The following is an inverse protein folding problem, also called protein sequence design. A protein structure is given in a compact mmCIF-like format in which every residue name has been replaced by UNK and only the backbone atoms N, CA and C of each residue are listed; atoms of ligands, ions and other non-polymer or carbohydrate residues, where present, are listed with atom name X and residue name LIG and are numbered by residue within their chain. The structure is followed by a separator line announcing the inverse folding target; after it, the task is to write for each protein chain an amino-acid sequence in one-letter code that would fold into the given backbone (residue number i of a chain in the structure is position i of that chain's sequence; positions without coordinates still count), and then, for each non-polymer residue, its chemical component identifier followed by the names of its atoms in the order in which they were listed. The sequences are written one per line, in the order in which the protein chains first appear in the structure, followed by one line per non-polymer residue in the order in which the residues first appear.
data_IF_936325028380
#
_entry.id   IF_936325028380
#
_cell.length_a   1.000
_cell.length_b   1.000
_cell.length_c   1.000
_cell.angle_alpha   90.00
_cell.angle_beta   90.00
_cell.angle_gamma   90.00
#
_symmetry.space_group_name_H-M   'P 1'
#
loop_
_entity.id
_entity.type
_entity.pdbx_description
1 polymer ?
#
# COMPACT_ATOMS: atom_id res chain seq x y z
N UNK A 1 -1.00 8.88 10.46
CA UNK A 1 -1.11 9.32 9.43
C UNK A 1 -2.42 9.30 9.08
N UNK A 2 -3.01 10.56 8.26
CA UNK A 2 -4.63 11.15 8.30
C UNK A 2 -4.79 10.26 6.82
N UNK A 3 -6.00 9.78 6.78
CA UNK A 3 -6.75 9.48 5.43
C UNK A 3 -6.58 10.50 4.69
N UNK A 4 -6.67 11.05 3.17
CA UNK A 4 -7.29 11.63 2.38
C UNK A 4 -8.82 11.87 2.84
N UNK A 5 -9.22 13.26 2.27
CA UNK A 5 -10.41 13.27 1.90
C UNK A 5 -11.14 13.06 0.57
N UNK A 6 -12.04 12.96 0.22
CA UNK A 6 -12.94 12.70 -0.64
C UNK A 6 -12.60 13.81 -2.22
N UNK A 7 -12.59 15.07 -1.39
CA UNK A 7 -12.04 16.12 -2.35
C UNK A 7 -10.72 16.08 -2.92
N UNK A 8 -9.44 15.57 -2.04
CA UNK A 8 -7.99 15.69 -2.01
C UNK A 8 -8.27 15.04 -3.21
N UNK A 9 -8.58 13.72 -3.14
CA UNK A 9 -8.41 12.02 -4.11
C UNK A 9 -9.03 12.64 -5.50
N UNK A 10 -9.46 13.76 -5.90
CA UNK A 10 -9.59 14.56 -7.09
C UNK A 10 -7.97 14.76 -7.49
N UNK A 11 -7.39 14.93 -7.32
CA UNK A 11 -5.83 15.74 -7.42
C UNK A 11 -5.22 14.05 -7.78
N UNK A 12 -4.02 13.85 -8.89
CA UNK A 12 -3.34 13.18 -8.85
C UNK A 12 -2.53 12.43 -7.77
N UNK A 13 -2.66 10.89 -7.04
CA UNK A 13 -1.43 10.71 -6.52
C UNK A 13 -0.43 9.73 -6.70
N UNK A 14 0.64 9.59 -6.15
CA UNK A 14 1.98 8.56 -6.54
C UNK A 14 0.97 7.63 -5.33
N UNK A 15 0.96 6.33 -5.58
CA UNK A 15 0.92 5.16 -4.44
C UNK A 15 2.63 4.50 -4.95
N UNK A 16 2.86 4.27 -3.89
CA UNK A 16 4.09 3.23 -3.30
C UNK A 16 3.88 2.30 -2.47
N UNK A 17 4.05 1.42 -2.96
CA UNK A 17 4.00 -0.04 -1.88
C UNK A 17 5.04 -1.11 -2.33
N UNK A 18 6.06 -1.45 -0.95
CA UNK A 18 7.64 -1.74 -1.22
C UNK A 18 7.38 -3.10 0.15
N UNK A 19 5.90 -3.15 0.68
CA UNK A 19 5.61 -3.99 1.90
C UNK A 19 5.98 -5.22 1.45
N UNK A 20 6.06 -5.96 0.29
CA UNK A 20 6.59 -7.24 0.07
C UNK A 20 8.06 -7.10 -1.06
N UNK A 21 8.43 -8.11 -1.77
CA UNK A 21 9.37 -8.43 -2.57
C UNK A 21 9.10 -7.93 -4.18
N UNK A 22 7.62 -7.59 -3.94
CA UNK A 22 6.64 -6.99 -5.35
C UNK A 22 7.29 -5.43 -5.12
N UNK A 23 7.94 -4.34 -5.73
CA UNK A 23 7.84 -3.04 -5.87
C UNK A 23 6.66 -2.48 -6.72
N UNK A 24 5.21 -2.22 -6.13
CA UNK A 24 4.20 -1.68 -6.79
C UNK A 24 4.04 0.02 -6.73
N UNK A 25 3.91 0.75 -7.85
CA UNK A 25 3.44 2.05 -8.01
C UNK A 25 2.65 2.05 -9.02
N UNK A 26 1.93 3.55 -8.61
CA UNK A 26 0.93 3.76 -9.67
C UNK A 26 0.60 5.48 -9.52
N UNK A 27 0.13 5.83 -10.52
CA UNK A 27 -0.29 7.48 -10.50
C UNK A 27 -2.16 7.11 -10.77
N UNK A 28 -2.58 8.06 -9.43
CA UNK A 28 -4.15 7.56 -9.49
C UNK A 28 -4.58 8.65 -9.56
N UNK A 29 -5.73 9.34 -10.26
CA UNK A 29 -6.95 10.43 -9.86
C UNK A 29 -7.78 9.96 -10.58
N UNK A 30 -8.88 10.79 -9.76
CA UNK A 30 -10.25 10.38 -9.74
C UNK A 30 -10.82 8.80 -9.67
N UNK A 31 -10.34 8.28 -8.77
CA UNK A 31 -10.46 6.74 -8.48
C UNK A 31 -9.93 5.80 -9.74
N UNK A 32 -8.98 6.62 -10.92
CA UNK A 32 -8.48 5.83 -12.02
C UNK A 32 -7.04 5.82 -12.05
N UNK A 33 -6.42 4.35 -12.53
CA UNK A 33 -5.14 4.76 -12.56
C UNK A 33 -4.59 4.95 -13.90
N UNK A 34 -4.01 6.28 -13.56
CA UNK A 34 -3.48 6.80 -14.69
C UNK A 34 -2.01 5.72 -15.56
N UNK A 35 -1.35 5.40 -14.82
CA UNK A 35 -0.13 4.24 -14.93
C UNK A 35 0.30 3.57 -13.74
N UNK A 36 0.73 2.27 -13.73
CA UNK A 36 1.35 1.42 -13.00
C UNK A 36 2.15 1.12 -13.33
N UNK A 37 3.71 0.52 -12.36
CA UNK A 37 4.78 -0.57 -12.77
C UNK A 37 4.28 -1.61 -11.60
N UNK A 38 4.42 -2.52 -11.75
CA UNK A 38 4.98 -3.93 -10.86
C UNK A 38 5.90 -5.24 -11.18
N UNK A 39 6.58 -5.04 -10.35
CA UNK A 39 7.46 -6.17 -10.72
C UNK A 39 8.21 -6.55 -9.39
N UNK A 40 8.65 -7.94 -9.49
CA UNK A 40 9.33 -8.69 -8.12
C UNK A 40 10.88 -8.14 -8.14
N UNK A 41 11.33 -7.30 -6.99
CA UNK A 41 12.71 -6.87 -6.61
C UNK A 41 13.21 -7.56 -5.14
N UNK A 42 14.02 -9.18 -5.45
CA UNK A 42 14.83 -9.17 -4.71
C UNK A 42 15.61 -8.57 -3.99
N UNK A 43 16.46 -7.73 -4.51
CA UNK A 43 17.63 -7.16 -3.82
C UNK A 43 18.38 -5.52 -4.25
N UNK A 44 17.17 -5.25 -5.26
CA UNK A 44 17.55 -3.52 -5.99
C UNK A 44 16.21 -2.79 -5.24
N UNK A 45 15.44 -2.78 -4.37
CA UNK A 45 14.45 -2.32 -4.54
C UNK A 45 14.98 -0.80 -4.37
N UNK A 46 15.55 -0.45 -3.14
CA UNK A 46 16.17 1.21 -3.08
C UNK A 46 16.69 1.58 -4.37
N UNK A 47 17.76 1.01 -5.01
CA UNK A 47 17.93 1.43 -6.32
C UNK A 47 17.30 1.36 -7.73
N UNK A 48 16.13 0.99 -7.52
CA UNK A 48 15.04 0.24 -8.57
C UNK A 48 13.93 1.80 -8.10
N UNK A 49 13.65 1.95 -6.83
CA UNK A 49 12.23 2.91 -6.34
C UNK A 49 12.17 4.15 -7.06
N UNK A 50 13.24 5.09 -7.00
CA UNK A 50 13.57 6.16 -7.74
C UNK A 50 13.19 6.39 -9.15
N UNK A 51 14.11 5.66 -9.69
CA UNK A 51 13.99 5.90 -11.40
C UNK A 51 12.37 5.44 -12.03
N UNK A 52 11.84 4.28 -11.22
CA UNK A 52 10.71 3.91 -11.52
C UNK A 52 8.89 4.82 -10.82
N UNK A 53 9.60 5.79 -10.28
CA UNK A 53 8.97 6.75 -9.69
C UNK A 53 8.40 7.58 -10.97
N UNK A 54 9.57 7.84 -11.28
CA UNK A 54 10.25 9.26 -12.88
C UNK A 54 8.91 8.32 -13.77
N UNK A 55 9.62 6.74 -14.06
CA UNK A 55 8.77 6.37 -15.22
C UNK A 55 7.18 5.91 -15.31
N UNK A 56 6.71 5.52 -14.00
CA UNK A 56 5.06 5.55 -13.76
C UNK A 56 4.76 7.24 -13.86
N UNK A 57 5.17 8.67 -13.09
CA UNK A 57 4.93 9.97 -13.48
C UNK A 57 4.90 10.25 -15.33
N UNK A 58 6.00 9.98 -15.95
CA UNK A 58 6.28 10.37 -17.31
C UNK A 58 4.87 9.34 -18.26
N UNK A 59 4.85 7.91 -17.82
CA UNK A 59 3.81 7.58 -18.43
C UNK A 59 2.84 8.06 -18.31
N UNK A 60 2.25 8.96 -17.18
CA UNK A 60 0.97 9.39 -17.05
C UNK A 60 1.15 10.51 -17.65
N UNK A 61 1.76 10.97 -18.14
CA UNK A 61 2.27 12.43 -18.66
C UNK A 61 2.65 13.58 -17.67
N UNK A 62 2.88 13.34 -16.40
CA UNK A 62 2.83 14.13 -15.12
C UNK A 62 4.32 14.71 -14.63
N UNK A 63 4.32 15.49 -14.28
CA UNK A 63 5.11 15.74 -13.35
C UNK A 63 4.90 16.16 -11.73
N UNK A 64 6.24 16.30 -10.90
CA UNK A 64 5.92 15.36 -9.59
C UNK A 64 5.10 17.13 -9.18
N UNK A 65 5.18 18.35 -9.53
CA UNK A 65 4.35 19.22 -8.94
C UNK A 65 2.91 19.21 -8.99
N UNK A 66 2.57 18.62 -10.27
CA UNK A 66 1.25 17.91 -10.06
C UNK A 66 0.27 17.18 -9.40
N UNK A 67 1.36 16.55 -8.70
CA UNK A 67 0.43 15.78 -7.68
C UNK A 67 -0.33 16.14 -6.65
N UNK A 68 -1.02 16.01 -5.78
CA UNK A 68 -2.12 16.14 -4.65
C UNK A 68 -1.36 15.52 -3.32
N UNK A 69 -0.47 14.51 -3.39
CA UNK A 69 -0.04 13.62 -2.58
C UNK A 69 0.70 12.37 -2.66
N UNK A 70 1.20 11.57 -1.45
CA UNK A 70 1.35 10.35 -1.74
C UNK A 70 0.64 9.08 -0.73
N UNK A 71 0.63 7.91 -1.66
CA UNK A 71 -0.39 7.29 -0.70
C UNK A 71 0.78 6.22 -0.24
N UNK A 72 0.86 5.56 0.73
CA UNK A 72 1.95 4.42 1.02
C UNK A 72 1.10 3.48 2.07
N UNK A 73 1.98 2.32 1.30
CA UNK A 73 1.26 0.99 1.91
C UNK A 73 2.49 0.74 3.34
N UNK A 74 1.48 0.93 4.77
CA UNK A 74 2.56 0.52 5.80
C UNK A 74 2.59 -0.35 6.13
N UNK A 75 2.35 -1.38 5.05
CA UNK A 75 2.42 -2.99 5.62
C UNK A 75 0.89 -3.16 6.13
N UNK A 76 1.01 -4.38 7.17
CA UNK A 76 2.39 -5.63 7.02
C UNK A 76 2.93 -5.86 5.94
N UNK A 77 4.01 -6.25 6.68
CA UNK A 77 5.38 -6.84 5.14
C UNK A 77 6.84 -7.05 5.65
N UNK A 78 7.59 -6.59 4.66
CA UNK A 78 8.83 -6.92 4.97
C UNK A 78 9.67 -5.60 5.92
N UNK A 79 9.89 -5.73 7.00
CA UNK A 79 10.85 -4.38 7.86
C UNK A 79 11.35 -3.47 6.99
N UNK A 80 12.59 -3.93 6.20
CA UNK A 80 13.12 -3.25 5.30
C UNK A 80 12.91 -2.45 4.13
N UNK A 81 12.04 -3.22 3.21
CA UNK A 81 11.33 -2.41 1.99
C UNK A 81 10.42 -2.07 2.44
N UNK A 82 9.57 -1.63 3.35
CA UNK A 82 8.80 -0.85 3.87
C UNK A 82 9.19 0.54 4.33
N UNK A 83 10.44 0.64 4.92
CA UNK A 83 11.28 1.67 5.53
C UNK A 83 12.12 2.06 4.44
N UNK A 84 12.64 1.94 3.24
CA UNK A 84 12.80 1.87 1.86
C UNK A 84 11.61 2.78 1.45
N UNK A 85 10.65 2.00 1.39
CA UNK A 85 9.66 3.05 0.67
C UNK A 85 8.89 4.44 1.23
N UNK A 86 9.29 4.16 3.16
CA UNK A 86 8.59 5.31 3.31
C UNK A 86 9.64 6.10 3.92
N UNK A 87 11.00 5.99 3.36
CA UNK A 87 11.73 7.14 3.37
C UNK A 87 11.94 7.93 2.28
N UNK A 88 11.64 7.33 0.90
CA UNK A 88 10.96 8.01 -0.19
C UNK A 88 10.17 8.97 -0.47
N UNK A 89 8.90 8.32 0.37
CA UNK A 89 7.88 8.92 0.77
C UNK A 89 7.65 10.30 1.73
N UNK A 90 8.84 10.03 2.57
CA UNK A 90 8.91 11.46 3.71
C UNK A 90 9.94 11.64 2.62
N UNK A 91 10.90 11.46 1.96
CA UNK A 91 12.18 12.40 1.18
C UNK A 91 11.12 13.34 0.24
N UNK A 92 10.03 12.84 -0.62
CA UNK A 92 9.09 13.79 -1.39
C UNK A 92 8.35 14.10 -0.72
N UNK A 93 7.95 14.04 0.68
CA UNK A 93 6.88 14.93 1.85
C UNK A 93 8.07 16.45 1.77
N UNK A 94 9.33 16.06 2.15
CA UNK A 94 10.03 17.41 2.62
C UNK A 94 10.47 18.33 1.57
N UNK A 95 10.51 17.52 0.47
CA UNK A 95 11.56 18.02 -0.83
C UNK A 95 10.28 19.00 -1.69
N UNK A 96 8.97 18.33 -1.64
CA UNK A 96 7.80 18.93 -2.56
C UNK A 96 6.69 19.12 -1.81
N UNK A 97 6.58 19.34 -0.47
CA UNK A 97 5.44 19.77 0.08
C UNK A 97 4.32 18.72 0.31
N UNK A 98 4.79 17.74 -0.53
CA UNK A 98 3.60 16.65 -0.54
C UNK A 98 2.96 16.28 0.69
N UNK A 99 1.52 15.98 0.84
CA UNK A 99 1.02 14.91 2.20
C UNK A 99 1.36 13.64 2.03
N UNK A 100 1.56 12.74 2.95
CA UNK A 100 1.88 11.23 3.01
C UNK A 100 0.71 10.71 3.69
N UNK A 101 -0.17 9.95 3.15
CA UNK A 101 -1.19 9.43 3.52
C UNK A 101 -1.00 7.81 3.91
N UNK A 102 -0.56 6.61 4.62
CA UNK A 102 -0.68 5.62 4.72
C UNK A 102 -1.90 5.08 4.43
N UNK A 103 -1.90 3.82 3.98
CA UNK A 103 -2.96 2.80 3.61
C UNK A 103 -2.65 1.25 4.25
N UNK A 104 -3.39 0.79 5.20
CA UNK A 104 -3.41 -0.73 5.69
C UNK A 104 -3.32 -1.76 4.47
N UNK A 105 -1.90 -2.16 4.00
CA UNK A 105 -2.16 -3.61 2.54
C UNK A 105 -3.22 -4.21 3.08
N UNK A 106 -3.40 -5.22 4.03
CA UNK A 106 -4.45 -6.05 4.25
C UNK A 106 -5.91 -5.54 3.86
N UNK A 107 -6.02 -4.37 4.30
CA UNK A 107 -7.46 -3.29 3.51
C UNK A 107 -8.03 -3.22 2.70
N UNK A 108 -6.59 -2.89 1.64
CA UNK A 108 -6.92 -3.09 0.03
C UNK A 108 -7.00 -4.42 -0.18
N UNK A 109 -6.47 -5.03 0.11
CA UNK A 109 -6.43 -6.60 -0.32
C UNK A 109 -8.16 -7.29 0.16
N UNK A 110 -8.93 -6.88 1.21
CA UNK A 110 -10.15 -7.50 1.61
C UNK A 110 -10.34 -6.47 0.93
N UNK A 111 -10.81 -4.84 0.58
CA UNK A 111 -11.52 -4.57 -0.60
C UNK A 111 -12.71 -4.89 -1.40
N UNK A 112 -12.10 -6.27 -2.79
CA UNK A 112 -12.37 -6.32 -3.49
C UNK A 112 -13.73 -7.70 -2.87
N UNK A 113 -12.81 -8.47 -2.15
CA UNK A 113 -13.85 -8.80 -1.63
C UNK A 113 -15.23 -8.79 -0.58
N UNK A 114 -15.01 -7.52 0.11
CA UNK A 114 -16.40 -7.44 0.81
C UNK A 114 -17.57 -6.91 0.16
N UNK A 115 -18.50 -6.50 0.96
CA UNK A 115 -20.02 -6.15 0.08
C UNK A 115 -21.04 -7.28 -0.11
N UNK A 116 -20.60 -8.41 0.42
CA UNK A 116 -21.37 -9.70 0.18
C UNK A 116 -22.29 -10.12 2.10
N UNK A 117 -22.37 -9.25 2.48
CA UNK A 117 -23.33 -9.44 3.85
C UNK A 117 -22.21 -10.38 4.96
N UNK A 118 -20.53 -10.81 5.18
CA UNK A 118 -19.76 -11.74 4.94
C UNK A 118 -18.47 -10.92 6.01
N UNK A 119 -17.87 -11.28 6.71
CA UNK A 119 -17.01 -10.91 6.93
C UNK A 119 -15.30 -10.94 6.00
N UNK A 120 -14.17 -10.48 6.37
CA UNK A 120 -12.95 -11.22 5.01
C UNK A 120 -12.14 -11.26 6.04
N UNK A 121 -11.19 -12.33 5.84
CA UNK A 121 -10.00 -12.15 6.64
C UNK A 121 -9.11 -12.40 5.61
N UNK A 122 -8.13 -11.93 5.74
CA UNK A 122 -6.73 -11.80 5.09
C UNK A 122 -5.86 -12.10 5.77
N UNK A 123 -4.88 -13.47 5.24
CA UNK A 123 -3.69 -13.74 5.66
C UNK A 123 -2.63 -13.91 4.96
N UNK A 124 -1.21 -13.15 5.20
CA UNK A 124 -0.29 -12.61 4.54
C UNK A 124 1.23 -13.56 5.36
N UNK A 125 1.89 -13.99 4.32
CA UNK A 125 2.95 -14.73 4.32
C UNK A 125 3.89 -13.84 5.76
N UNK A 126 4.57 -13.94 6.20
CA UNK A 126 5.68 -12.80 7.71
C UNK A 126 6.89 -14.12 7.82
N UNK A 127 7.50 -14.00 8.86
CA UNK A 127 8.89 -14.58 8.66
C UNK A 127 8.78 -15.46 9.42
N UNK A 128 9.25 -16.59 8.75
CA UNK A 128 9.16 -17.97 8.95
C UNK A 128 8.24 -18.98 8.85
N UNK A 129 7.55 -19.31 9.93
CA UNK A 129 6.11 -20.11 9.44
C UNK A 129 4.89 -18.96 10.04
N UNK A 130 5.09 -18.18 10.42
CA UNK A 130 4.56 -17.65 11.19
C UNK A 130 3.42 -16.57 9.59
N UNK A 131 2.10 -15.82 9.97
CA UNK A 131 1.56 -14.92 8.98
C UNK A 131 0.93 -13.90 9.57
N UNK A 132 0.83 -12.48 9.08
CA UNK A 132 -0.43 -12.03 9.54
C UNK A 132 -1.64 -11.86 9.07
N UNK A 133 -2.34 -11.91 10.28
CA UNK A 133 -4.13 -11.87 10.13
C UNK A 133 -4.90 -10.73 10.59
N UNK A 134 -6.04 -10.22 9.82
CA UNK A 134 -6.68 -9.29 9.83
C UNK A 134 -7.69 -9.70 9.27
N UNK A 135 -8.93 -9.61 9.99
CA UNK A 135 -10.28 -9.44 9.76
C UNK A 135 -11.22 -8.18 9.89
N UNK A 136 -12.07 -8.12 8.64
CA UNK A 136 -12.54 -6.86 8.36
C UNK A 136 -13.91 -7.15 7.92
N UNK A 137 -15.20 -5.88 8.35
CA UNK A 137 -16.48 -6.29 7.85
C UNK A 137 -16.82 -6.24 6.49
N UNK A 138 -18.18 -5.96 6.37
CA UNK A 138 -18.83 -5.96 5.35
C UNK A 138 -18.39 -4.88 3.88
N UNK A 139 -17.71 -3.46 4.53
CA UNK A 139 -17.35 -2.26 4.44
C UNK A 139 -15.96 -2.28 4.34
N UNK A 140 -15.12 -3.49 4.55
CA UNK A 140 -13.78 -3.20 4.45
C UNK A 140 -12.87 -2.48 6.05
N UNK A 141 -14.08 -2.41 6.89
CA UNK A 141 -13.17 -1.94 8.15
C UNK A 141 -12.49 -2.81 8.83
N UNK A 142 -11.85 -2.87 9.23
CA UNK A 142 -10.24 -3.65 10.31
C UNK A 142 -11.50 -4.03 11.38
N UNK A 143 -12.10 -5.01 12.22
CA UNK A 143 -12.66 -5.83 13.17
C UNK A 143 -11.36 -5.04 14.60
N UNK A 144 -10.13 -5.35 14.61
CA UNK A 144 -9.04 -5.05 15.06
C UNK A 144 -7.79 -4.65 14.52
N UNK A 145 -6.48 -4.35 15.03
CA UNK A 145 -5.34 -4.87 14.48
C UNK A 145 -4.52 -5.51 13.65
N UNK A 146 -3.66 -6.01 12.69
CA UNK A 146 -3.32 -7.44 12.53
C UNK A 146 -2.31 -7.82 13.62
N UNK A 147 -2.84 -9.09 13.33
CA UNK A 147 -1.46 -9.63 14.42
C UNK A 147 -0.76 -10.62 13.56
N UNK A 148 0.17 -11.19 14.15
CA UNK A 148 1.04 -12.53 13.61
C UNK A 148 0.89 -13.74 14.96
N UNK A 149 0.65 -15.09 13.68
CA UNK A 149 0.50 -16.22 14.34
C UNK A 149 1.23 -17.00 13.34
N UNK A 150 0.13 -18.21 14.10
CA UNK A 150 0.86 -19.45 12.74
C UNK A 150 -0.30 -19.38 12.00
N UNK A 151 -0.06 -20.19 11.37
CA UNK A 151 -1.06 -20.34 10.35
C UNK A 151 -2.61 -21.34 10.67
N UNK A 152 -1.85 -22.04 11.21
CA UNK A 152 -2.92 -23.36 12.24
C UNK A 152 -3.70 -22.52 13.27
N UNK A 153 -3.09 -21.50 14.31
CA UNK A 153 -4.30 -20.59 15.15
C UNK A 153 -4.95 -19.89 14.28
N UNK A 154 -4.91 -19.21 13.20
CA UNK A 154 -5.13 -18.34 12.26
C UNK A 154 -6.53 -19.11 11.58
N UNK A 155 -6.63 -20.20 11.07
CA UNK A 155 -7.46 -21.30 10.54
C UNK A 155 -8.24 -21.14 11.95
N UNK A 156 -7.89 -21.94 13.21
CA UNK A 156 -8.94 -22.25 14.17
C UNK A 156 -10.00 -20.64 14.60
N UNK A 157 -9.19 -19.74 14.28
CA UNK A 157 -10.41 -18.35 14.22
C UNK A 157 -10.57 -17.69 13.27
N UNK A 158 -10.73 -18.16 12.23
CA UNK A 158 -10.98 -17.40 11.27
C UNK A 158 -12.83 -18.05 10.88
N UNK A 159 -13.61 -17.02 10.95
CA UNK A 159 -14.72 -17.11 10.91
C UNK A 159 -15.30 -18.14 9.99
#
# INVERSE_FOLDING_TARGET
MTKPTAEALKKPYLLIDTANDTLSLAVIADGKVLSSFSEAVFRDMAARLQPEMQNVLQSAQMDWPELGGILFNQGPGSFTSIRIGLAAAKALELSLGLKVYGLNGMQALAHPHTGQGRDVTVLLEAVGTDIYTQSFDENAKPHADAITQSLPEALDRAP
#
